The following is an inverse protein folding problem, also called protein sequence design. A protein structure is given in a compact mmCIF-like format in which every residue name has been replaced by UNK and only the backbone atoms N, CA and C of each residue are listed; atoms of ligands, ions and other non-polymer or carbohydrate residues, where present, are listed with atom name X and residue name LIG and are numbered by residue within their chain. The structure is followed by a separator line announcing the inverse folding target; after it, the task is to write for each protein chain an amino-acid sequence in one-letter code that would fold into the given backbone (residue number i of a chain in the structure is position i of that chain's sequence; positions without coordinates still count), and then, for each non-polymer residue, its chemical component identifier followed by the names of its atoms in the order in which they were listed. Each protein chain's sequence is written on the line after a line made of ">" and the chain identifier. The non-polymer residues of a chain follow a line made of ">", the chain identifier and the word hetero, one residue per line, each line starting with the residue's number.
data_IF_838651545247
#
_entry.id   IF_838651545247
#
_cell.length_a   1.000
_cell.length_b   1.000
_cell.length_c   1.000
_cell.angle_alpha   90.00
_cell.angle_beta   90.00
_cell.angle_gamma   90.00
#
_symmetry.space_group_name_H-M   'P 1'
#
loop_
_entity.id
_entity.type
_entity.pdbx_description
1 polymer ?
#
# COMPACT_ATOMS: atom_id res chain seq x y z
N UNK A 1 -4.06 -15.91 9.30
CA UNK A 1 -6.16 -16.57 10.01
C UNK A 1 -6.74 -15.61 8.46
N UNK A 2 -7.24 -16.40 8.02
CA UNK A 2 -8.30 -15.61 7.35
C UNK A 2 -9.43 -14.56 7.26
N UNK A 3 -9.30 -13.09 7.55
CA UNK A 3 -10.37 -12.80 7.33
C UNK A 3 -11.70 -12.78 6.66
N UNK A 4 -12.52 -13.03 7.27
CA UNK A 4 -13.88 -13.08 6.50
C UNK A 4 -14.06 -11.66 6.21
N UNK A 5 -14.05 -11.43 4.16
CA UNK A 5 -14.14 -9.90 4.30
C UNK A 5 -15.58 -9.74 3.75
N UNK A 6 -16.31 -8.59 4.62
CA UNK A 6 -17.33 -8.04 5.01
C UNK A 6 -17.44 -7.18 3.83
N UNK A 7 -18.37 -6.64 3.43
CA UNK A 7 -18.94 -5.54 2.65
C UNK A 7 -19.04 -4.17 4.07
N UNK A 8 -18.68 -4.00 4.95
CA UNK A 8 -18.75 -4.10 6.18
C UNK A 8 -17.70 -3.43 7.23
N UNK A 9 -16.88 -3.86 6.65
CA UNK A 9 -15.30 -3.08 7.63
C UNK A 9 -15.75 -2.03 7.41
N UNK A 10 -15.26 -1.14 8.81
CA UNK A 10 -15.19 0.03 8.95
C UNK A 10 -13.77 0.67 8.10
N UNK A 11 -13.52 1.74 7.66
CA UNK A 11 -13.02 2.65 7.28
C UNK A 11 -11.76 2.69 8.47
N UNK A 12 -10.48 1.46 8.73
CA UNK A 12 -9.74 2.43 9.72
C UNK A 12 -8.35 2.41 9.13
N UNK A 13 -7.66 2.81 7.87
CA UNK A 13 -6.76 3.53 6.77
C UNK A 13 -7.45 4.14 5.56
N UNK A 14 -6.78 4.53 5.20
CA UNK A 14 -6.77 5.16 3.84
C UNK A 14 -5.74 5.25 3.26
N UNK A 15 -5.32 4.94 1.42
CA UNK A 15 -4.45 5.08 0.94
C UNK A 15 -4.62 6.65 0.16
N UNK A 16 -3.90 7.52 0.23
CA UNK A 16 -4.39 8.74 -0.58
C UNK A 16 -3.06 9.29 -1.01
N UNK A 17 -3.40 9.91 -2.80
CA UNK A 17 -2.51 10.29 -3.24
C UNK A 17 -1.99 11.78 -2.91
N UNK A 18 -0.57 12.02 -3.05
CA UNK A 18 -0.16 13.60 -2.97
C UNK A 18 1.04 13.78 -3.79
N UNK A 19 0.83 14.83 -4.16
CA UNK A 19 1.86 15.56 -5.01
C UNK A 19 3.36 15.17 -5.37
N UNK A 20 3.94 14.55 -4.07
CA UNK A 20 5.13 14.20 -3.88
C UNK A 20 5.40 12.43 -3.47
N UNK A 21 4.31 12.09 -3.75
CA UNK A 21 4.01 10.84 -2.80
C UNK A 21 2.60 10.29 -2.88
N UNK A 22 2.94 9.51 -1.38
CA UNK A 22 1.72 8.68 -1.08
C UNK A 22 1.71 9.19 0.38
N UNK A 23 0.17 8.71 1.25
CA UNK A 23 -0.08 9.28 2.66
C UNK A 23 -0.99 7.63 2.57
N UNK A 24 -0.32 7.40 3.95
CA UNK A 24 -1.52 6.19 5.03
C UNK A 24 -2.16 7.10 5.63
N UNK A 25 -3.26 7.41 5.53
CA UNK A 25 -4.20 7.81 6.28
C UNK A 25 -5.02 7.26 7.72
N UNK A 26 -4.72 7.02 8.95
CA UNK A 26 -5.25 6.13 9.60
C UNK A 26 -5.97 6.27 10.51
N UNK A 27 -7.05 5.85 10.74
CA UNK A 27 -8.44 6.61 11.80
C UNK A 27 -7.46 6.43 12.77
N UNK A 28 -7.80 7.32 13.80
CA UNK A 28 -7.57 7.42 15.42
C UNK A 28 -7.53 6.60 15.96
N UNK A 29 -8.80 5.52 15.71
CA UNK A 29 -9.20 4.45 17.02
C UNK A 29 -8.04 3.05 16.34
N UNK A 30 -7.61 3.18 14.76
CA UNK A 30 -6.58 1.70 14.44
C UNK A 30 -5.30 2.19 14.64
N UNK A 31 -4.82 4.30 14.69
CA UNK A 31 -3.84 4.49 15.24
C UNK A 31 -3.64 4.43 16.49
N UNK A 32 -4.32 4.24 18.19
CA UNK A 32 -4.20 3.91 19.24
C UNK A 32 -3.55 2.23 19.24
N UNK A 33 -4.15 1.87 18.86
CA UNK A 33 -3.66 0.41 18.41
C UNK A 33 -2.12 0.24 17.88
N UNK A 34 -2.27 0.97 16.79
CA UNK A 34 -0.84 0.67 16.08
C UNK A 34 0.15 1.25 16.89
N UNK A 35 -0.02 2.02 17.63
CA UNK A 35 0.65 3.05 18.51
C UNK A 35 1.02 1.87 20.46
N UNK A 36 0.28 0.90 20.80
CA UNK A 36 0.59 0.00 21.33
C UNK A 36 1.72 -0.87 21.05
N UNK A 37 1.46 -1.57 19.89
CA UNK A 37 1.83 -2.96 19.05
C UNK A 37 3.13 -1.97 18.71
N UNK A 38 3.19 -1.22 18.05
CA UNK A 38 4.57 -0.71 17.76
C UNK A 38 5.25 -0.29 18.39
N UNK A 39 4.98 0.59 19.76
CA UNK A 39 5.82 1.09 20.48
C UNK A 39 6.05 -0.22 22.15
N UNK A 40 4.98 -1.19 22.29
CA UNK A 40 5.21 -2.27 22.92
C UNK A 40 6.82 -3.46 22.57
N UNK A 41 7.18 -3.97 23.62
CA UNK A 41 7.96 -4.97 23.19
C UNK A 41 7.90 -5.84 22.59
N UNK A 42 8.29 -6.06 21.06
CA UNK A 42 7.54 -6.28 20.04
C UNK A 42 9.03 -7.40 19.78
N UNK A 43 9.38 -7.58 20.28
CA UNK A 43 11.02 -8.29 20.23
C UNK A 43 11.24 -9.03 19.29
N UNK A 44 10.08 -9.97 18.63
CA UNK A 44 10.38 -10.80 17.40
C UNK A 44 10.92 -10.69 15.92
N UNK A 45 10.14 -8.55 15.85
CA UNK A 45 10.15 -8.21 14.66
C UNK A 45 11.54 -7.21 14.51
N UNK A 46 12.01 -6.50 15.53
CA UNK A 46 13.20 -5.87 15.98
C UNK A 46 14.54 -6.69 16.07
N UNK A 47 14.52 -8.12 16.65
CA UNK A 47 15.53 -8.76 16.51
C UNK A 47 15.82 -9.56 14.83
N UNK A 48 14.99 -9.59 13.92
CA UNK A 48 14.92 -10.17 12.78
C UNK A 48 15.08 -8.67 12.07
N UNK A 49 15.13 -7.87 12.31
CA UNK A 49 15.03 -6.63 10.89
C UNK A 49 16.51 -6.03 11.32
N UNK A 50 16.90 -6.21 12.45
CA UNK A 50 18.43 -5.71 13.07
C UNK A 50 19.66 -6.57 12.55
N UNK A 51 19.21 -8.05 12.30
CA UNK A 51 20.04 -9.10 11.75
C UNK A 51 19.79 -8.97 10.23
N UNK A 52 18.98 -8.50 9.37
CA UNK A 52 18.88 -7.91 7.92
C UNK A 52 19.15 -6.59 7.92
N UNK A 53 20.31 -5.83 8.63
CA UNK A 53 21.23 -5.08 8.64
C UNK A 53 19.84 -3.50 8.63
N UNK A 54 18.71 -3.90 8.95
CA UNK A 54 17.96 -2.61 8.92
C UNK A 54 18.22 -1.76 10.24
N UNK A 55 18.09 -0.42 10.76
CA UNK A 55 18.09 0.63 11.67
C UNK A 55 16.88 0.08 12.72
N UNK A 56 17.00 0.82 13.82
CA UNK A 56 15.72 0.41 14.65
C UNK A 56 14.32 0.98 13.94
N UNK A 57 13.17 0.43 14.49
CA UNK A 57 11.82 1.38 14.37
C UNK A 57 12.04 2.80 15.40
N UNK A 58 11.51 3.59 14.75
CA UNK A 58 11.56 5.21 15.36
C UNK A 58 9.59 5.31 15.60
N UNK A 59 9.31 5.68 16.88
CA UNK A 59 8.09 5.91 17.00
C UNK A 59 8.14 7.98 17.66
N UNK A 60 9.05 8.78 16.79
CA UNK A 60 9.36 10.28 16.99
C UNK A 60 7.84 10.64 16.53
N UNK A 61 7.46 11.78 16.55
CA UNK A 61 6.69 12.73 16.47
C UNK A 61 5.99 13.62 14.91
N UNK A 62 6.87 13.73 14.75
CA UNK A 62 7.02 13.96 13.12
C UNK A 62 7.71 13.17 12.29
N UNK A 63 8.96 12.11 12.39
CA UNK A 63 9.53 10.97 11.94
C UNK A 63 9.31 9.10 12.83
N UNK A 64 8.91 8.71 12.05
CA UNK A 64 8.44 7.58 12.51
C UNK A 64 9.08 6.46 11.01
N UNK A 65 9.19 5.00 11.70
CA UNK A 65 9.74 3.82 10.96
C UNK A 65 11.47 3.82 10.94
N UNK A 66 11.57 3.11 10.21
CA UNK A 66 13.08 2.42 10.47
C UNK A 66 13.70 4.07 9.44
N UNK A 67 14.99 3.97 10.35
CA UNK A 67 15.53 5.11 10.33
C UNK A 67 14.81 6.47 9.74
N UNK A 68 13.62 6.58 10.47
CA UNK A 68 12.74 7.30 10.72
C UNK A 68 12.41 8.07 9.04
N UNK A 69 12.38 7.36 8.33
CA UNK A 69 11.68 7.14 6.79
C UNK A 69 10.36 7.98 6.68
N UNK A 70 9.69 7.38 7.52
CA UNK A 70 8.12 7.85 7.39
C UNK A 70 7.83 9.61 8.21
N UNK A 71 7.64 10.13 7.08
CA UNK A 71 7.07 11.55 7.80
C UNK A 71 5.52 11.72 8.55
N UNK A 72 5.47 11.76 10.06
CA UNK A 72 4.11 11.89 10.20
C UNK A 72 3.22 13.51 9.88
N UNK A 73 2.08 13.16 9.22
CA UNK A 73 1.38 14.90 9.57
C UNK A 73 0.02 14.33 9.84
N UNK A 74 -0.73 15.25 10.13
CA UNK A 74 -2.39 15.30 10.10
C UNK A 74 -2.90 15.41 8.80
N UNK A 75 -3.87 14.54 8.19
CA UNK A 75 -4.51 14.67 7.10
C UNK A 75 -5.60 15.79 7.30
N UNK A 76 -5.92 15.89 5.66
CA UNK A 76 -7.14 16.98 5.96
C UNK A 76 -8.60 16.22 6.47
N UNK A 77 -8.49 15.35 6.78
CA UNK A 77 -9.72 14.82 7.59
C UNK A 77 -8.98 14.48 9.77
N UNK A 78 -7.96 15.36 9.72
CA UNK A 78 -7.97 15.15 10.96
C UNK A 78 -7.71 13.90 11.25
N UNK A 79 -6.78 12.74 10.58
CA UNK A 79 -6.35 11.30 10.51
C UNK A 79 -4.81 12.20 10.52
N UNK A 80 -4.31 11.10 11.54
CA UNK A 80 -3.10 10.53 11.93
C UNK A 80 -2.46 9.84 10.28
N UNK A 81 -1.61 10.84 9.70
CA UNK A 81 -1.50 10.62 8.22
C UNK A 81 0.07 10.03 8.11
N UNK A 82 0.86 9.13 7.55
CA UNK A 82 2.20 8.62 7.01
C UNK A 82 2.47 8.75 5.45
N UNK A 83 3.11 9.78 5.85
CA UNK A 83 3.77 10.69 4.43
C UNK A 83 4.86 9.71 3.65
N UNK A 84 4.68 9.41 2.87
CA UNK A 84 5.70 8.56 1.77
C UNK A 84 6.03 9.52 0.30
N UNK A 85 6.87 10.03 0.34
CA UNK A 85 7.29 11.04 -0.61
C UNK A 85 7.94 9.88 -1.91
N UNK A 86 8.59 10.21 -2.68
CA UNK A 86 8.82 9.41 -4.24
C UNK A 86 10.58 9.31 -3.82
N UNK A 87 11.14 8.42 -3.17
CA UNK A 87 12.42 7.99 -2.49
C UNK A 87 13.48 8.14 -3.51
N UNK A 88 13.30 9.45 -3.86
CA UNK A 88 15.02 10.02 -4.64
C UNK A 88 16.43 9.60 -4.23
N UNK A 89 16.29 9.12 -2.90
CA UNK A 89 17.28 8.61 -1.95
C UNK A 89 18.16 7.54 -2.36
N UNK A 90 19.12 6.73 -1.32
CA UNK A 90 20.14 5.89 -1.73
C UNK A 90 19.21 4.50 -1.21
N UNK A 91 20.16 2.96 -2.29
CA UNK A 91 19.21 2.19 -1.99
C UNK A 91 18.58 2.09 -0.46
N UNK A 92 20.00 2.13 0.48
CA UNK A 92 19.73 1.94 2.06
C UNK A 92 18.27 2.86 2.25
N UNK A 93 18.24 4.28 1.71
CA UNK A 93 16.99 4.92 2.02
C UNK A 93 15.67 4.41 1.95
N UNK A 94 15.48 4.11 0.85
CA UNK A 94 14.84 3.06 -0.07
C UNK A 94 14.71 1.92 0.69
N UNK A 95 14.70 0.98 0.88
CA UNK A 95 14.80 -0.04 1.76
C UNK A 95 14.19 -0.14 3.29
N UNK A 96 14.84 0.95 3.60
CA UNK A 96 14.34 1.38 5.07
C UNK A 96 13.12 1.98 4.90
N UNK A 97 12.69 2.66 4.28
CA UNK A 97 11.04 3.29 3.92
C UNK A 97 10.28 1.98 3.25
N UNK A 98 10.36 1.02 2.21
CA UNK A 98 9.40 -0.09 2.07
C UNK A 98 9.66 -1.15 3.19
N UNK A 99 10.77 -1.80 4.28
CA UNK A 99 10.39 -2.00 5.75
C UNK A 99 9.54 -1.54 6.50
N UNK A 100 9.61 -0.02 6.48
CA UNK A 100 8.63 1.00 7.61
C UNK A 100 7.52 0.76 7.15
N UNK A 101 7.40 0.65 5.96
CA UNK A 101 5.46 0.67 5.25
C UNK A 101 5.09 -0.92 5.25
N UNK A 102 6.02 -1.73 5.28
CA UNK A 102 6.01 -3.23 5.71
C UNK A 102 5.09 -3.67 7.32
N UNK A 103 5.79 -3.07 7.77
CA UNK A 103 6.08 -3.21 9.37
C UNK A 103 4.46 -2.32 9.66
N UNK A 104 4.38 -1.36 9.08
CA UNK A 104 3.16 -0.15 9.44
C UNK A 104 2.11 -1.58 8.54
N UNK A 105 1.89 -1.49 7.67
CA UNK A 105 0.81 -2.57 6.75
C UNK A 105 0.39 -3.42 7.52
N UNK A 106 1.71 -4.29 8.43
CA UNK A 106 1.55 -5.23 9.09
C UNK A 106 0.75 -5.55 10.07
N UNK A 107 0.86 -4.23 11.05
CA UNK A 107 0.61 -3.89 12.28
C UNK A 107 -1.40 -3.70 11.61
N UNK A 108 -1.05 -2.45 10.65
CA UNK A 108 -2.64 -2.57 10.70
C UNK A 108 -3.71 -3.59 10.29
N UNK A 109 -3.02 -4.67 9.29
CA UNK A 109 -3.67 -5.61 9.17
C UNK A 109 -4.07 -6.74 10.51
N UNK A 110 -3.39 -6.37 11.92
CA UNK A 110 -4.21 -7.22 13.18
C UNK A 110 -5.09 -6.21 13.46
N UNK A 111 -5.46 -5.47 12.72
CA UNK A 111 -6.07 -4.40 13.87
C UNK A 111 -7.86 -4.71 13.41
N UNK A 112 -8.56 -5.59 13.65
CA UNK A 112 -9.88 -5.95 13.41
C UNK A 112 -10.89 -5.33 14.76
N UNK A 113 -10.96 -4.23 13.65
CA UNK A 113 -12.44 -3.12 14.48
C UNK A 113 -13.78 -3.99 13.45
N UNK A 114 -14.20 -4.39 14.22
CA UNK A 114 -15.82 -4.61 14.59
C UNK A 114 -16.61 -3.39 14.83
N UNK A 115 -16.72 -2.40 14.69
CA UNK A 115 -17.41 -1.21 14.75
C UNK A 115 -18.20 -0.62 14.09
N UNK A 116 -19.44 -0.73 13.93
CA UNK A 116 -20.29 -0.18 12.35
C UNK A 116 -20.01 1.53 12.24
N UNK A 117 -19.20 1.93 10.87
CA UNK A 117 -19.46 3.44 11.12
C UNK A 117 -19.50 3.16 9.32
N UNK A 118 -20.03 4.25 8.80
CA UNK A 118 -20.14 5.03 7.78
C UNK A 118 -19.78 4.87 5.86
N UNK A 119 -18.81 4.44 6.01
CA UNK A 119 -17.63 3.88 4.89
C UNK A 119 -17.21 2.66 4.54
N UNK A 120 -17.05 1.93 3.86
CA UNK A 120 -16.33 0.86 2.89
C UNK A 120 -14.88 1.17 3.45
N UNK A 121 -14.00 -0.21 3.64
CA UNK A 121 -12.91 0.06 3.69
C UNK A 121 -12.73 -0.47 1.86
N UNK A 122 -12.39 -0.28 1.00
CA UNK A 122 -11.59 -0.36 -0.35
C UNK A 122 -10.51 -1.42 -0.28
N UNK A 123 -9.29 -1.25 0.07
CA UNK A 123 -8.51 -2.54 -0.01
C UNK A 123 -7.80 -2.36 1.55
N UNK A 124 -6.89 -3.69 1.49
CA UNK A 124 -6.40 -3.98 2.77
C UNK A 124 -4.90 -4.55 1.79
N UNK A 125 -3.59 -3.78 2.29
CA UNK A 125 -2.30 -4.21 2.20
C UNK A 125 -1.96 -5.39 3.08
N UNK A 126 -2.00 -6.25 2.80
CA UNK A 126 -1.76 -7.16 3.28
C UNK A 126 -0.12 -7.73 3.30
N UNK A 127 0.67 -8.63 4.15
CA UNK A 127 1.95 -9.32 3.77
C UNK A 127 2.90 -8.50 3.08
N UNK A 128 3.68 -7.41 3.57
CA UNK A 128 4.73 -7.02 2.91
C UNK A 128 5.80 -8.08 3.86
N UNK A 129 6.38 -8.60 3.32
CA UNK A 129 8.00 -9.33 3.77
C UNK A 129 9.47 -8.65 2.65
N UNK A 130 10.25 -8.62 3.62
CA UNK A 130 11.18 -8.28 2.77
C UNK A 130 11.94 -9.75 2.95
N UNK A 131 12.37 -10.39 1.80
CA UNK A 131 13.06 -11.59 2.36
C UNK A 131 15.18 -10.64 1.26
N UNK A 132 16.12 -10.77 3.02
CA UNK A 132 16.77 -9.73 2.39
C UNK A 132 18.12 -10.90 2.02
N UNK A 133 17.50 -11.98 2.01
CA UNK A 133 18.41 -12.86 0.88
C UNK A 133 17.89 -13.37 -0.46
N UNK A 134 16.91 -12.36 -1.08
CA UNK A 134 16.50 -12.30 -2.79
C UNK A 134 15.99 -11.52 -3.31
N UNK A 135 16.36 -10.35 -2.58
CA UNK A 135 15.73 -8.77 -3.35
C UNK A 135 14.20 -9.16 -3.55
N UNK A 136 13.59 -9.95 -3.16
CA UNK A 136 12.32 -9.83 -3.26
C UNK A 136 11.25 -9.53 -2.21
N UNK A 137 10.38 -7.96 -2.28
CA UNK A 137 9.07 -7.89 -1.75
C UNK A 137 8.32 -8.26 -1.91
N UNK A 138 7.62 -9.65 -0.72
CA UNK A 138 6.44 -9.63 -1.52
C UNK A 138 5.46 -8.33 -0.69
N UNK A 139 4.57 -8.18 -1.32
CA UNK A 139 3.21 -7.38 -1.19
C UNK A 139 2.35 -8.16 -1.79
N UNK A 140 0.74 -8.09 -0.26
CA UNK A 140 -0.47 -8.64 -0.99
C UNK A 140 -1.20 -7.12 -0.94
N UNK A 141 -2.00 -7.11 -1.89
CA UNK A 141 -3.32 -6.49 -1.08
C UNK A 141 -4.94 -7.01 -1.58
N UNK A 142 -5.79 -6.91 -0.72
CA UNK A 142 -7.07 -7.57 -0.37
C UNK A 142 -7.56 -6.70 -0.98
N UNK A 143 -8.39 -6.65 -2.35
CA UNK A 143 -9.29 -6.01 -2.63
C UNK A 143 -10.30 -5.80 -2.38
N UNK A 144 -11.80 -5.23 -1.72
CA UNK A 144 -12.80 -5.57 -1.15
C UNK A 144 -13.85 -5.61 -2.23
N UNK A 145 -14.91 -5.81 -1.95
CA UNK A 145 -16.02 -5.54 -2.60
C UNK A 145 -16.65 -4.51 -3.22
N UNK A 146 -16.58 -3.60 -2.45
CA UNK A 146 -16.71 -1.94 -2.63
C UNK A 146 -15.72 -1.52 -3.71
N UNK A 147 -14.39 -1.67 -3.70
CA UNK A 147 -13.30 -1.07 -5.00
C UNK A 147 -13.79 -2.17 -6.09
N UNK A 148 -13.67 -3.20 -5.91
CA UNK A 148 -14.15 -4.42 -7.22
C UNK A 148 -15.52 -3.83 -7.81
N UNK A 149 -16.48 -3.62 -7.06
CA UNK A 149 -17.77 -2.73 -7.79
C UNK A 149 -17.40 -1.70 -8.37
N UNK A 150 -16.24 -0.50 -7.90
CA UNK A 150 -15.96 0.36 -8.40
C UNK A 150 -15.06 -0.16 -9.55
N UNK A 151 -14.34 -0.80 -9.95
CA UNK A 151 -13.59 -0.99 -11.25
C UNK A 151 -14.61 -1.87 -12.11
N UNK A 152 -15.51 -2.42 -11.97
CA UNK A 152 -16.67 -2.95 -12.75
C UNK A 152 -17.51 -1.46 -13.40
N UNK A 153 -17.59 -0.64 -12.72
CA UNK A 153 -18.47 0.49 -13.67
C UNK A 153 -17.08 1.11 -14.05
N UNK A 154 -16.12 1.38 -13.90
CA UNK A 154 -14.92 2.72 -14.91
C UNK A 154 -14.02 2.20 -14.95
N UNK A 155 -14.02 0.76 -16.12
CA UNK A 155 -13.09 0.36 -16.87
C UNK A 155 -12.87 1.22 -18.03
N UNK A 156 -11.55 1.42 -18.14
CA UNK A 156 -11.45 2.30 -19.58
C UNK A 156 -10.50 3.50 -18.69
N UNK A 157 -11.50 4.96 -18.89
CA UNK A 157 -10.98 5.94 -19.15
C UNK A 157 -10.27 6.51 -17.85
N UNK A 158 -10.62 5.77 -16.65
CA UNK A 158 -10.06 6.57 -15.40
C UNK A 158 -8.54 5.35 -15.42
N UNK A 159 -8.08 4.50 -15.82
CA UNK A 159 -6.81 3.72 -15.82
C UNK A 159 -5.65 4.38 -16.63
N UNK A 160 -5.72 5.41 -17.36
CA UNK A 160 -4.88 6.58 -17.93
C UNK A 160 -4.53 7.26 -17.00
N UNK A 161 -5.21 7.74 -15.93
CA UNK A 161 -4.98 8.60 -15.03
C UNK A 161 -4.27 8.04 -14.37
N UNK A 162 -4.03 6.46 -13.93
CA UNK A 162 -3.06 5.78 -12.59
C UNK A 162 -1.72 5.19 -13.33
N UNK A 163 -1.81 5.03 -14.70
CA UNK A 163 -0.34 5.14 -15.79
C UNK A 163 0.34 6.19 -15.52
N UNK A 164 -0.20 7.57 -15.84
CA UNK A 164 0.16 8.78 -15.67
C UNK A 164 0.73 8.26 -14.31
N UNK A 165 0.20 8.29 -13.55
CA UNK A 165 0.89 8.10 -11.57
C UNK A 165 1.78 7.82 -11.74
N UNK A 166 2.11 6.65 -12.27
CA UNK A 166 3.47 5.24 -12.33
C UNK A 166 4.05 5.97 -13.05
N UNK A 167 4.16 6.64 -14.30
CA UNK A 167 5.14 7.07 -15.09
C UNK A 167 5.68 8.30 -14.63
N UNK A 168 4.91 9.14 -13.61
CA UNK A 168 5.78 9.72 -12.63
C UNK A 168 6.57 9.89 -11.36
N UNK A 169 5.81 8.64 -10.74
CA UNK A 169 6.65 8.25 -9.56
C UNK A 169 7.81 7.64 -10.43
N UNK A 170 7.81 6.52 -11.36
CA UNK A 170 9.24 6.19 -11.80
C UNK A 170 10.01 7.31 -12.50
N UNK A 171 9.35 7.95 -12.75
CA UNK A 171 10.16 9.29 -13.29
C UNK A 171 11.16 10.23 -12.51
N UNK A 172 10.52 10.75 -10.90
CA UNK A 172 10.80 11.38 -9.91
C UNK A 172 12.18 10.36 -9.42
N UNK A 173 11.58 8.92 -9.23
CA UNK A 173 12.69 8.13 -8.89
C UNK A 173 13.92 8.02 -9.12
N UNK A 174 14.25 8.32 -10.35
CA UNK A 174 15.18 8.51 -11.59
C UNK A 174 14.82 6.96 -11.97
N UNK A 175 14.30 6.15 -12.19
CA UNK A 175 13.94 5.15 -13.02
C UNK A 175 13.69 5.68 -14.88
N UNK A 176 13.81 4.74 -15.32
CA UNK A 176 13.88 5.27 -17.32
C UNK A 176 12.82 4.89 -17.62
N UNK A 177 11.30 5.86 -17.30
CA UNK A 177 10.31 5.27 -18.22
C UNK A 177 9.81 5.00 -19.24
N UNK A 178 11.06 5.47 -20.68
CA UNK A 178 10.63 5.58 -21.57
C UNK A 178 11.08 3.78 -22.45
N UNK A 179 11.82 3.02 -21.32
CA UNK A 179 11.83 1.77 -21.51
C UNK A 179 10.90 0.82 -20.69
N UNK A 180 9.59 1.48 -20.27
CA UNK A 180 8.67 0.70 -19.45
C UNK A 180 7.39 0.97 -19.82
N UNK A 181 6.36 0.13 -20.24
CA UNK A 181 5.10 0.02 -20.42
C UNK A 181 4.68 0.22 -18.67
N UNK A 182 3.54 1.31 -18.66
CA UNK A 182 3.00 1.03 -17.54
C UNK A 182 1.51 0.67 -18.05
N UNK A 183 1.12 0.30 -17.33
CA UNK A 183 -0.25 -0.77 -17.71
C UNK A 183 -0.72 -0.73 -16.62
N UNK A 184 -1.99 -0.10 -16.99
CA UNK A 184 -3.43 -0.40 -15.60
C UNK A 184 -4.35 -1.11 -16.84
N UNK A 185 -5.03 -2.59 -16.31
CA UNK A 185 -6.39 -3.04 -16.65
C UNK A 185 -7.20 -3.99 -16.00
N UNK A 186 -8.23 -4.11 -16.16
CA UNK A 186 -9.30 -5.08 -15.70
C UNK A 186 -9.35 -6.15 -16.49
N UNK A 187 -9.74 -6.72 -16.05
CA UNK A 187 -9.71 -8.29 -16.76
C UNK A 187 -11.12 -8.42 -17.06
N UNK A 188 -11.93 -9.36 -17.84
CA UNK A 188 -13.29 -9.44 -17.76
C UNK A 188 -14.08 -10.37 -16.29
N UNK A 189 -13.10 -10.15 -15.35
CA UNK A 189 -13.82 -10.92 -13.85
C UNK A 189 -14.11 -10.01 -13.02
N UNK A 190 -13.84 -8.27 -13.68
CA UNK A 190 -13.39 -7.55 -12.90
C UNK A 190 -12.27 -7.06 -12.25
N UNK A 191 -11.28 -7.91 -12.20
CA UNK A 191 -9.73 -7.73 -11.74
C UNK A 191 -8.81 -6.89 -12.26
N UNK A 192 -8.23 -5.80 -11.03
CA UNK A 192 -7.59 -4.66 -11.23
C UNK A 192 -5.75 -5.70 -11.43
N UNK A 193 -5.49 -5.06 -12.95
CA UNK A 193 -3.66 -5.51 -13.16
C UNK A 193 -2.94 -4.11 -12.95
N UNK A 194 -2.06 -4.01 -12.75
CA UNK A 194 -1.03 -2.87 -12.94
C UNK A 194 0.60 -3.33 -13.41
N UNK A 195 0.65 -3.15 -14.11
CA UNK A 195 2.26 -3.72 -14.82
C UNK A 195 3.56 -2.22 -14.48
N UNK A 196 4.52 -2.25 -13.53
CA UNK A 196 4.95 -1.10 -13.44
C UNK A 196 6.74 -1.27 -14.73
N UNK A 197 6.95 -2.36 -15.42
CA UNK A 197 7.79 -2.42 -16.64
C UNK A 197 7.27 -3.92 -17.50
N UNK A 198 7.85 -4.01 -18.35
CA UNK A 198 7.44 -5.08 -19.37
C UNK A 198 7.60 -6.67 -19.06
N UNK A 199 6.46 -6.86 -18.16
CA UNK A 199 6.03 -7.99 -17.08
C UNK A 199 7.18 -8.47 -16.50
N UNK A 200 7.58 -7.40 -15.60
CA UNK A 200 8.83 -7.55 -14.37
C UNK A 200 7.40 -8.06 -13.25
N UNK A 201 7.28 -6.44 -12.78
CA UNK A 201 7.10 -5.93 -11.64
C UNK A 201 5.34 -5.93 -12.07
N UNK A 202 4.79 -6.53 -11.45
CA UNK A 202 3.24 -6.59 -11.64
C UNK A 202 2.59 -6.46 -10.18
N UNK A 203 1.43 -6.00 -10.16
CA UNK A 203 0.05 -6.37 -9.31
C UNK A 203 -0.77 -7.49 -9.98
N UNK A 204 -1.53 -8.30 -9.91
CA UNK A 204 -2.09 -8.72 -10.67
C UNK A 204 -3.19 -9.58 -9.76
N UNK A 205 -4.73 -9.56 -10.25
CA UNK A 205 -5.88 -10.51 -9.60
C UNK A 205 -5.79 -11.67 -9.53
N UNK A 206 -5.44 -12.48 -8.76
CA UNK A 206 -4.72 -13.89 -9.08
C UNK A 206 -6.14 -15.00 -7.80
N UNK A 207 -6.72 -14.52 -7.10
CA UNK A 207 -7.02 -15.36 -6.15
C UNK A 207 -8.60 -14.59 -5.72
N UNK A 208 -9.83 -14.85 -6.63
CA UNK A 208 -11.25 -14.86 -5.96
C UNK A 208 -11.21 -14.94 -4.61
N UNK A 209 -11.74 -14.12 -3.83
CA UNK A 209 -12.33 -14.60 -2.29
C UNK A 209 -13.85 -14.80 -2.43
N UNK A 210 -14.01 -15.75 -3.52
CA UNK A 210 -15.65 -15.89 -3.26
C UNK A 210 -16.13 -15.00 -4.18
N UNK A 211 -16.96 -15.34 -5.10
CA UNK A 211 -17.92 -14.78 -6.11
C UNK A 211 -17.98 -13.17 -6.21
N UNK A 212 -18.77 -13.04 -4.99
CA UNK A 212 -19.27 -11.25 -4.44
C UNK A 212 -18.22 -10.66 -3.18
N UNK A 213 -16.75 -11.21 -2.77
CA UNK A 213 -16.46 -11.06 -1.82
C UNK A 213 -14.96 -10.02 -1.64
N UNK A 214 -14.68 -9.95 -3.02
CA UNK A 214 -13.33 -9.46 -3.66
C UNK A 214 -12.30 -10.03 -4.29
N UNK A 215 -10.64 -10.04 -4.19
CA UNK A 215 -9.73 -10.23 -4.77
C UNK A 215 -9.02 -9.98 -4.06
N UNK A 216 -7.55 -11.16 -3.96
CA UNK A 216 -6.15 -10.80 -3.87
C UNK A 216 -5.42 -10.21 -5.10
N UNK A 217 -4.58 -9.10 -4.95
CA UNK A 217 -4.10 -9.12 -5.81
C UNK A 217 -2.52 -9.29 -5.55
N UNK A 218 -1.94 -10.08 -6.04
CA UNK A 218 -0.32 -10.69 -5.93
C UNK A 218 1.32 -9.68 -6.39
N UNK A 219 1.55 -9.57 -5.67
CA UNK A 219 3.04 -9.29 -6.42
C UNK A 219 3.57 -9.96 -7.41
N UNK A 220 4.52 -10.11 -8.68
CA UNK A 220 5.13 -10.64 -9.42
C UNK A 220 6.28 -9.52 -9.81
N UNK A 221 7.58 -10.77 -9.39
CA UNK A 221 9.13 -9.89 -9.67
C UNK A 221 9.02 -8.91 -9.25
N UNK A 222 8.15 -8.20 -7.55
CA UNK A 222 8.74 -7.22 -6.94
C UNK A 222 9.85 -6.60 -6.58
N UNK A 223 11.07 -7.25 -7.40
CA UNK A 223 12.65 -6.99 -6.86
C UNK A 223 13.53 -5.53 -6.66
N UNK A 224 12.48 -4.62 -7.50
CA UNK A 224 13.10 -3.25 -7.73
C UNK A 224 11.72 -2.20 -6.64
N UNK A 225 12.30 -1.86 -5.79
CA UNK A 225 11.75 -1.25 -4.47
C UNK A 225 10.83 -0.26 -5.43
N UNK A 226 11.36 0.71 -6.21
CA UNK A 226 10.94 2.17 -7.38
C UNK A 226 9.90 1.28 -8.07
N UNK A 227 9.28 -0.19 -8.46
CA UNK A 227 8.63 -0.41 -8.79
C UNK A 227 7.32 -0.62 -7.83
N UNK A 228 7.92 -1.31 -6.52
CA UNK A 228 6.94 -1.30 -5.65
C UNK A 228 6.16 -0.12 -4.82
N UNK A 229 7.09 0.97 -4.97
CA UNK A 229 6.38 2.47 -4.48
C UNK A 229 5.29 3.07 -5.69
N UNK A 230 5.85 2.63 -7.14
CA UNK A 230 5.10 2.90 -8.08
C UNK A 230 3.49 2.31 -8.49
N UNK A 231 3.85 0.96 -8.06
CA UNK A 231 2.33 0.09 -7.53
C UNK A 231 1.72 0.19 -6.96
N UNK A 232 2.26 0.67 -5.55
CA UNK A 232 1.26 1.66 -4.56
C UNK A 232 0.91 2.85 -4.70
N UNK A 233 1.49 3.65 -5.64
CA UNK A 233 0.88 4.97 -6.19
C UNK A 233 -0.19 4.87 -6.65
N UNK A 234 0.07 3.70 -7.91
CA UNK A 234 -1.55 3.34 -8.53
C UNK A 234 -2.15 2.97 -7.80
N UNK A 235 -2.34 2.54 -6.62
CA UNK A 235 -3.20 1.68 -5.48
C UNK A 235 -4.18 2.95 -4.91
N UNK A 236 -3.19 4.12 -4.56
CA UNK A 236 -3.42 5.24 -3.88
C UNK A 236 -4.41 5.83 -4.99
N UNK A 237 -3.92 5.75 -5.98
CA UNK A 237 -4.95 6.77 -7.32
C UNK A 237 -6.01 6.35 -6.94
N UNK A 238 -6.03 5.39 -7.50
CA UNK A 238 -7.06 4.44 -7.70
C UNK A 238 -8.53 4.35 -6.31
N UNK A 239 -7.83 4.53 -5.08
CA UNK A 239 -8.55 4.45 -3.78
C UNK A 239 -9.24 6.03 -3.89
N UNK A 240 -7.94 7.07 -4.95
CA UNK A 240 -8.88 8.46 -4.40
C UNK A 240 -9.92 8.20 -5.38
N UNK A 241 -9.79 7.50 -6.23
CA UNK A 241 -10.79 8.12 -7.74
C UNK A 241 -11.99 7.51 -6.99
N UNK A 242 -12.14 6.14 -6.14
CA UNK A 242 -13.06 5.49 -6.40
C UNK A 242 -13.94 6.30 -4.77
N UNK A 243 -13.06 6.84 -3.82
CA UNK A 243 -13.25 7.96 -2.97
C UNK A 243 -14.30 9.09 -2.83
N UNK A 244 -13.45 9.89 -4.50
CA UNK A 244 -14.38 10.91 -5.19
C UNK A 244 -15.64 11.00 -5.71
N UNK A 245 -16.14 9.16 -5.96
CA UNK A 245 -17.73 9.48 -6.30
C UNK A 245 -18.66 8.09 -5.21
N UNK A 246 -18.06 8.16 -3.74
CA UNK A 246 -18.79 7.82 -2.69
C UNK A 246 -18.23 6.52 -2.68
N UNK A 247 -17.61 5.72 -3.19
CA UNK A 247 -17.42 4.51 -2.37
C UNK A 247 -16.70 4.10 -0.94
#
# INVERSE_FOLDING_TARGET
>A
MFHPIRDRLTVWYELRLIEDGFAVDVDPRAHVELEKLLRGPVRPLTDRVIAAGLAPFVFNDDHCGYGGALVRNASPQGWPSYVVKWPTGRFHDRANMSASLGTLFSALSLYDAHDAGGKAQLLSVEGVTTDVGYSGADMQVIVTPALRRWCAQHAGERLVDVEEIMHDALKAMGANPERFWQQADIDDEDRLSFTADTNASQFSGDVPIGKDRGYTLTGHNLDHLSYQFALLGALAKIHDLARAEGF
#
